data_IF_728210155554
#
_entry.id   IF_728210155554
#
_cell.length_a   1.000
_cell.length_b   1.000
_cell.length_c   1.000
_cell.angle_alpha   90.00
_cell.angle_beta   90.00
_cell.angle_gamma   90.00
#
_symmetry.space_group_name_H-M   'P 1'
#
loop_
_entity.id
_entity.type
_entity.pdbx_description
1 polymer ?
#
# COMPACT_ATOMS: atom_id res chain seq x y z
N UNK A 1 -12.66 -7.16 12.55
CA UNK A 1 -12.10 -7.97 12.93
C UNK A 1 -13.33 -8.44 14.30
N UNK A 2 -13.90 -7.47 15.34
CA UNK A 2 -14.71 -7.81 16.83
C UNK A 2 -15.30 -9.10 16.55
N UNK A 3 -16.30 -8.69 15.32
CA UNK A 3 -17.64 -10.25 15.15
C UNK A 3 -17.37 -11.38 15.07
N UNK A 4 -16.13 -10.93 14.38
CA UNK A 4 -15.49 -12.96 14.14
C UNK A 4 -14.98 -13.35 15.40
N UNK A 5 -14.69 -12.55 15.96
CA UNK A 5 -13.88 -12.89 17.55
C UNK A 5 -15.47 -13.59 18.49
N UNK A 6 -16.27 -13.05 18.22
CA UNK A 6 -17.77 -13.43 19.05
C UNK A 6 -18.03 -14.56 18.62
N UNK A 7 -17.92 -14.54 17.65
CA UNK A 7 -18.65 -15.63 16.43
C UNK A 7 -18.07 -16.94 16.57
N UNK A 8 -16.72 -16.72 16.07
CA UNK A 8 -15.64 -17.70 15.83
C UNK A 8 -14.02 -18.09 16.90
N UNK A 9 -14.68 -18.77 17.97
CA UNK A 9 -13.56 -19.01 19.14
C UNK A 9 -12.13 -19.37 18.69
N UNK A 10 -11.96 -20.11 17.78
CA UNK A 10 -10.63 -20.79 17.41
C UNK A 10 -10.16 -20.91 16.15
N UNK A 11 -11.36 -19.65 15.47
CA UNK A 11 -10.77 -19.06 14.19
C UNK A 11 -9.81 -18.34 13.83
N UNK A 12 -9.15 -18.60 12.96
CA UNK A 12 -8.09 -17.29 12.09
C UNK A 12 -8.71 -17.00 11.32
N UNK A 13 -8.52 -15.20 11.69
CA UNK A 13 -8.81 -14.55 10.34
C UNK A 13 -7.59 -13.35 9.84
N UNK A 14 -7.89 -13.27 8.20
CA UNK A 14 -6.86 -12.62 8.06
C UNK A 14 -7.02 -11.25 7.19
N UNK A 15 -6.21 -10.96 6.60
CA UNK A 15 -6.43 -10.31 5.07
C UNK A 15 -5.54 -10.75 3.91
N UNK A 16 -6.08 -10.63 3.21
CA UNK A 16 -5.57 -11.03 1.30
C UNK A 16 -5.28 -10.00 0.24
N UNK A 17 -4.34 -9.77 0.25
CA UNK A 17 -4.37 -9.12 -1.40
C UNK A 17 -3.46 -9.39 -2.40
N UNK A 18 -3.42 -8.91 -3.63
CA UNK A 18 -2.13 -9.15 -4.51
C UNK A 18 -1.20 -8.34 -4.06
N UNK A 19 -0.07 -9.06 -3.77
CA UNK A 19 1.79 -8.58 -3.71
C UNK A 19 2.25 -8.50 -4.54
N UNK A 20 2.82 -7.13 -4.62
CA UNK A 20 3.62 -6.99 -6.16
C UNK A 20 5.19 -6.76 -5.62
N UNK A 21 5.93 -7.39 -6.17
CA UNK A 21 7.23 -6.93 -6.20
C UNK A 21 7.48 -5.80 -6.94
N UNK A 22 8.27 -4.73 -6.46
CA UNK A 22 8.55 -3.09 -6.89
C UNK A 22 9.90 -3.47 -7.19
N UNK A 23 10.28 -3.56 -8.71
CA UNK A 23 12.14 -3.24 -8.53
C UNK A 23 11.90 -2.02 -9.70
N UNK A 24 12.86 -1.08 -9.32
CA UNK A 24 13.12 -0.33 -10.00
C UNK A 24 14.36 -0.18 -11.15
N UNK A 25 13.83 -0.14 -12.79
CA UNK A 25 14.61 -0.23 -13.63
C UNK A 25 16.05 0.25 -13.56
N UNK A 26 16.55 1.22 -13.10
CA UNK A 26 17.75 1.44 -12.98
C UNK A 26 17.85 1.92 -11.50
N UNK A 27 19.42 1.46 -10.60
CA UNK A 27 19.93 2.43 -9.81
C UNK A 27 19.90 3.88 -9.39
N UNK A 28 19.16 4.49 -10.30
CA UNK A 28 19.20 5.93 -10.63
C UNK A 28 18.50 6.58 -9.61
N UNK A 29 18.64 8.05 -8.60
CA UNK A 29 17.48 7.93 -7.42
C UNK A 29 16.59 8.41 -7.69
N UNK A 30 16.14 8.65 -9.25
CA UNK A 30 14.70 9.17 -9.85
C UNK A 30 13.71 7.45 -9.65
N UNK A 31 14.56 6.42 -10.30
CA UNK A 31 13.87 5.49 -10.66
C UNK A 31 13.88 4.63 -9.26
N UNK A 32 14.42 4.19 -8.19
CA UNK A 32 14.25 4.05 -6.91
C UNK A 32 13.42 4.79 -6.12
N UNK A 33 13.02 5.97 -5.71
CA UNK A 33 12.09 7.06 -5.43
C UNK A 33 10.87 6.79 -6.34
N UNK A 34 11.00 6.56 -7.71
CA UNK A 34 9.37 5.74 -8.24
C UNK A 34 9.08 4.53 -7.92
N UNK A 35 9.84 3.87 -7.82
CA UNK A 35 9.53 2.34 -7.12
C UNK A 35 9.35 2.69 -5.57
N UNK A 36 9.75 3.16 -4.71
CA UNK A 36 9.18 3.10 -3.28
C UNK A 36 7.99 3.98 -3.40
N UNK A 37 7.30 5.03 -4.13
CA UNK A 37 6.34 5.78 -4.28
C UNK A 37 5.22 4.83 -4.83
N UNK A 38 5.71 4.20 -5.83
CA UNK A 38 4.69 2.91 -6.20
C UNK A 38 4.45 1.46 -5.10
N UNK A 39 5.16 1.41 -4.31
CA UNK A 39 5.19 0.27 -3.70
C UNK A 39 4.34 0.49 -2.40
N UNK A 40 4.45 2.15 -2.04
CA UNK A 40 3.64 2.06 -0.84
C UNK A 40 1.88 2.64 -1.29
N UNK A 41 1.94 2.36 -2.87
CA UNK A 41 0.83 2.58 -3.39
C UNK A 41 0.63 0.87 -3.98
N UNK A 42 0.59 0.11 -4.18
CA UNK A 42 0.17 -1.20 -4.68
C UNK A 42 0.13 -2.07 -3.00
N UNK A 43 1.45 -1.51 -2.67
CA UNK A 43 1.42 -2.96 -0.94
C UNK A 43 1.30 -1.82 0.07
N UNK A 44 2.12 -0.72 0.28
CA UNK A 44 1.95 -0.38 1.92
C UNK A 44 0.83 0.73 2.04
N UNK A 45 -0.02 0.85 1.34
CA UNK A 45 -1.35 1.49 1.32
C UNK A 45 -2.39 0.31 2.12
N UNK A 46 -2.60 -0.80 1.97
CA UNK A 46 -3.08 -2.08 1.99
C UNK A 46 -2.25 -2.99 3.34
N UNK A 47 -1.44 -3.39 3.20
CA UNK A 47 -0.36 -3.56 3.86
C UNK A 47 0.13 -3.30 4.99
N UNK A 48 0.81 -1.92 5.18
CA UNK A 48 1.53 -1.50 6.29
C UNK A 48 -0.02 -0.78 7.02
N UNK A 49 -0.95 0.10 6.15
CA UNK A 49 -2.09 0.67 6.61
C UNK A 49 -2.23 0.00 8.28
N UNK A 50 -3.09 -1.32 8.12
CA UNK A 50 -3.54 -2.03 9.26
C UNK A 50 -2.55 -3.22 9.94
N UNK A 51 -1.60 -2.68 9.90
CA UNK A 51 -0.56 -3.00 11.05
C UNK A 51 0.09 -1.72 11.64
N UNK A 52 0.59 -0.37 11.00
CA UNK A 52 0.94 0.48 11.25
C UNK A 52 -0.25 1.43 12.39
N UNK A 53 -1.58 1.44 11.71
CA UNK A 53 -2.80 2.12 11.57
C UNK A 53 -2.38 4.02 11.38
N UNK A 54 -1.33 3.98 10.05
CA UNK A 54 -1.51 4.99 9.84
C UNK A 54 -1.13 4.65 8.40
N UNK A 55 -1.47 5.45 7.11
CA UNK A 55 -1.08 5.94 5.98
C UNK A 55 0.41 6.08 5.54
N UNK A 56 0.87 5.29 4.25
CA UNK A 56 2.28 5.69 4.39
C UNK A 56 2.78 7.01 4.12
N UNK A 57 3.97 7.54 4.45
CA UNK A 57 3.75 9.24 4.56
C UNK A 57 4.32 9.87 3.35
N UNK A 58 5.11 9.47 2.51
CA UNK A 58 5.44 10.10 1.16
C UNK A 58 4.04 10.18 0.20
N UNK A 59 3.74 9.10 -0.14
CA UNK A 59 2.27 8.65 -0.98
C UNK A 59 1.43 9.69 -0.07
N UNK A 60 0.91 9.79 0.87
CA UNK A 60 -0.41 10.28 1.72
C UNK A 60 0.18 11.98 1.33
N UNK A 61 1.63 12.42 1.67
CA UNK A 61 1.66 13.81 1.19
C UNK A 61 1.55 14.09 -0.13
N UNK A 62 1.62 13.42 -1.03
CA UNK A 62 1.56 13.74 -2.69
C UNK A 62 0.12 13.62 -2.58
N UNK A 63 -0.91 12.75 -2.01
CA UNK A 63 -2.39 12.35 -2.38
C UNK A 63 -2.73 13.79 -1.92
N UNK A 64 -2.21 14.04 -0.57
CA UNK A 64 -3.03 15.70 0.30
C UNK A 64 -2.69 16.59 -0.22
N UNK A 65 -1.92 16.94 -1.14
CA UNK A 65 -1.49 18.05 -1.93
C UNK A 65 -2.52 18.04 -3.09
N UNK A 66 -2.78 16.85 -3.82
CA UNK A 66 -3.55 16.43 -5.11
C UNK A 66 -5.05 16.11 -4.66
N UNK A 67 -5.44 16.46 -3.42
CA UNK A 67 -6.83 16.46 -2.74
C UNK A 67 -7.39 15.26 -2.88
N UNK A 68 -6.31 13.95 -3.20
CA UNK A 68 -7.04 12.43 -3.64
C UNK A 68 -6.97 11.52 -2.17
N UNK A 69 -6.94 12.34 -0.63
CA UNK A 69 -6.78 11.75 0.60
C UNK A 69 -7.99 10.99 0.47
N UNK A 70 -8.62 9.88 1.52
CA UNK A 70 -9.76 9.91 1.75
C UNK A 70 -10.07 11.33 2.62
N UNK A 71 -11.37 10.94 3.06
CA UNK A 71 -11.87 11.27 4.57
C UNK A 71 -11.74 10.51 5.42
N UNK A 72 -10.95 10.72 6.22
CA UNK A 72 -10.54 9.86 7.68
C UNK A 72 -11.21 10.52 9.37
N UNK A 73 -11.97 9.87 9.46
CA UNK A 73 -12.74 10.02 10.76
C UNK A 73 -11.57 9.82 12.30
N UNK A 74 -12.06 9.97 12.96
CA UNK A 74 -11.38 9.73 14.37
C UNK A 74 -11.19 8.35 14.50
N UNK A 75 -12.27 7.56 14.12
CA UNK A 75 -11.78 6.02 14.80
C UNK A 75 -11.88 5.27 13.69
N UNK A 76 -11.63 5.73 12.50
CA UNK A 76 -11.34 4.84 11.19
C UNK A 76 -9.59 4.05 11.49
N UNK A 77 -8.97 4.64 11.71
CA UNK A 77 -7.39 4.04 12.14
C UNK A 77 -7.67 3.27 13.23
N UNK A 78 -8.27 2.83 14.25
CA UNK A 78 -8.29 2.28 15.02
C UNK A 78 -9.26 0.74 15.00
N UNK A 79 -10.53 1.21 13.71
CA UNK A 79 -11.14 -0.21 13.24
C UNK A 79 -10.17 -0.60 12.77
N UNK A 80 -9.29 0.34 11.73
CA UNK A 80 -8.56 -0.61 10.29
C UNK A 80 -7.05 -1.18 10.93
N UNK A 81 -6.65 -0.76 12.27
CA UNK A 81 -5.86 -1.41 12.46
C UNK A 81 -6.01 -2.84 13.52
N UNK A 82 -7.56 -3.30 13.94
CA UNK A 82 -7.89 -4.44 14.28
C UNK A 82 -7.29 -5.77 14.16
N UNK A 83 -6.38 -5.98 15.50
CA UNK A 83 -5.79 -7.22 15.35
C UNK A 83 -6.09 -8.58 14.75
N UNK A 84 -5.52 -9.50 13.37
CA UNK A 84 -5.75 -10.18 12.92
C UNK A 84 -4.29 -11.31 12.56
N UNK A 85 -4.72 -12.58 12.85
CA UNK A 85 -4.76 -13.87 12.45
C UNK A 85 -3.01 -13.96 11.15
N UNK A 86 -3.63 -13.91 10.01
CA UNK A 86 -2.63 -13.96 9.29
C UNK A 86 -2.74 -13.05 8.20
N UNK A 87 -1.18 -13.10 7.02
CA UNK A 87 -1.53 -12.13 5.81
C UNK A 87 -1.57 -13.32 4.84
N UNK A 88 -2.24 -13.13 3.84
CA UNK A 88 -2.90 -14.07 2.60
C UNK A 88 -1.61 -13.17 1.83
N UNK A 89 -0.58 -13.90 0.67
CA UNK A 89 -0.01 -12.75 -0.18
C UNK A 89 -0.55 -13.66 -1.63
N UNK A 90 -1.02 -13.13 -2.26
CA UNK A 90 -1.18 -13.37 -3.75
C UNK A 90 -0.28 -12.75 -4.65
N UNK A 91 0.61 -13.54 -5.01
CA UNK A 91 1.64 -13.20 -5.63
C UNK A 91 1.84 -13.36 -7.28
N UNK A 92 1.97 -13.01 -8.01
CA UNK A 92 2.24 -13.70 -9.65
C UNK A 92 3.36 -13.53 -10.35
N UNK A 93 3.51 -12.00 -10.66
CA UNK A 93 4.75 -11.31 -10.57
C UNK A 93 5.45 -10.16 -10.41
N UNK A 94 6.66 -9.50 -10.62
CA UNK A 94 7.25 -8.42 -10.03
C UNK A 94 6.74 -7.40 -11.45
N UNK A 95 6.67 -5.99 -10.84
CA UNK A 95 6.56 -4.71 -11.35
C UNK A 95 8.04 -3.91 -11.98
N UNK A 96 8.54 -4.05 -12.89
CA UNK A 96 9.47 -2.96 -13.71
C UNK A 96 8.96 -1.88 -13.37
N UNK A 97 9.81 -0.60 -12.50
CA UNK A 97 9.32 0.61 -12.40
C UNK A 97 10.32 1.24 -12.84
N UNK A 98 9.83 2.59 -13.45
CA UNK A 98 10.72 3.59 -13.72
C UNK A 98 9.95 5.44 -13.77
N UNK A 99 10.54 6.48 -13.28
CA UNK A 99 10.50 7.86 -13.16
C UNK A 99 9.51 7.80 -14.42
N UNK A 100 8.50 8.59 -14.25
CA UNK A 100 7.70 9.02 -15.75
C UNK A 100 7.39 10.63 -15.41
N UNK A 101 7.97 10.96 -16.79
CA UNK A 101 8.56 12.87 -16.30
C UNK A 101 7.52 13.38 -16.85
N UNK A 102 6.29 13.07 -17.58
CA UNK A 102 5.11 13.65 -17.70
C UNK A 102 3.86 13.67 -16.49
N UNK A 103 4.27 12.72 -15.34
CA UNK A 103 3.09 12.69 -14.55
C UNK A 103 2.85 13.84 -13.78
N UNK A 104 1.73 13.80 -13.88
CA UNK A 104 0.81 15.18 -13.17
C UNK A 104 1.00 14.93 -11.44
N UNK A 105 1.01 13.44 -11.13
CA UNK A 105 1.28 13.00 -9.65
C UNK A 105 3.38 13.67 -9.29
N UNK A 106 4.03 13.69 -8.71
CA UNK A 106 4.88 13.43 -8.07
C UNK A 106 5.49 12.17 -8.15
N UNK A 107 6.72 11.66 -8.84
CA UNK A 107 7.24 10.76 -8.91
C UNK A 107 6.35 9.18 -9.25
N UNK A 108 4.64 9.21 -9.53
CA UNK A 108 4.03 8.26 -10.02
C UNK A 108 4.69 7.61 -11.42
N UNK A 109 5.04 6.19 -11.47
CA UNK A 109 5.67 5.95 -12.30
C UNK A 109 4.96 5.38 -13.80
N UNK A 110 5.67 5.15 -14.82
CA UNK A 110 5.73 4.08 -15.32
C UNK A 110 6.07 2.32 -15.07
N UNK A 111 5.11 1.25 -15.16
CA UNK A 111 4.91 0.32 -15.12
C UNK A 111 5.38 -0.76 -16.54
N UNK A 112 6.85 -1.02 -16.81
CA UNK A 112 7.32 -1.89 -17.56
C UNK A 112 6.56 -3.33 -17.34
N UNK A 113 5.89 -3.52 -18.72
CA UNK A 113 5.23 -5.23 -18.48
C UNK A 113 6.21 -5.63 -19.74
N UNK A 114 6.76 -6.40 -18.92
CA UNK A 114 7.22 -7.41 -20.34
C UNK A 114 6.35 -9.03 -20.36
#
# INVERSE_FOLDING_TARGET
MGRFRESVKDGLIGLANVSTFVEPVTDSKEDLRAAIIYDQFINCWFFETPLAGEYPSELFVIFENAGLVPIIQSEDMGIISTPFDFWGVNYRTRNLVRREESSILPAFPVIITR
#
